data_IF_638685938804
#
_entry.id   IF_638685938804
#
_cell.length_a   1.000
_cell.length_b   1.000
_cell.length_c   1.000
_cell.angle_alpha   90.00
_cell.angle_beta   90.00
_cell.angle_gamma   90.00
#
_symmetry.space_group_name_H-M   'P 1'
#
loop_
_entity.id
_entity.type
_entity.pdbx_description
1 polymer ?
#
# COMPACT_ATOMS: atom_id res chain seq x y z
N UNK A 1 -13.94 0.11 10.24
CA UNK A 1 -12.89 0.42 10.69
C UNK A 1 -12.96 2.12 10.69
N UNK A 2 -12.38 3.86 11.18
CA UNK A 2 -12.71 4.76 10.97
C UNK A 2 -11.60 4.90 10.10
N UNK A 3 -10.84 4.00 9.28
CA UNK A 3 -9.47 4.15 8.37
C UNK A 3 -9.82 4.73 7.20
N UNK A 4 -10.98 4.09 6.78
CA UNK A 4 -11.99 4.25 5.29
C UNK A 4 -12.32 6.07 5.35
N UNK A 5 -12.90 6.47 6.51
CA UNK A 5 -13.90 7.67 6.39
C UNK A 5 -12.86 8.77 6.77
N UNK A 6 -11.86 9.00 7.67
CA UNK A 6 -10.99 9.90 8.93
C UNK A 6 -9.35 10.33 7.99
N UNK A 7 -9.14 9.37 7.39
CA UNK A 7 -8.05 9.62 7.24
C UNK A 7 -7.57 9.81 5.44
N UNK A 8 -8.68 10.51 5.00
CA UNK A 8 -8.63 10.88 3.69
C UNK A 8 -6.91 11.91 3.13
N UNK A 9 -6.54 12.07 3.64
CA UNK A 9 -5.56 12.81 3.11
C UNK A 9 -4.65 11.83 3.36
N UNK A 10 -4.45 10.74 3.82
CA UNK A 10 -3.18 9.69 4.11
C UNK A 10 -3.57 8.73 2.85
N UNK A 11 -4.88 8.72 2.33
CA UNK A 11 -5.31 7.89 1.54
C UNK A 11 -4.08 8.55 -0.19
N UNK A 12 -4.84 9.71 0.20
CA UNK A 12 -4.04 10.77 -1.31
C UNK A 12 -3.18 10.63 -1.40
N UNK A 13 -2.51 10.66 -0.73
CA UNK A 13 -0.67 10.69 -0.30
C UNK A 13 -0.22 8.94 -0.86
N UNK A 14 -1.21 7.87 -0.28
CA UNK A 14 -0.57 6.84 -0.59
C UNK A 14 -1.12 6.48 -2.13
N UNK A 15 -2.19 6.94 -2.31
CA UNK A 15 -2.88 6.93 -4.08
C UNK A 15 -1.47 7.55 -5.02
N UNK A 16 -0.95 8.54 -4.56
CA UNK A 16 -0.48 9.48 -5.55
C UNK A 16 1.27 9.50 -5.24
N UNK A 17 1.87 8.51 -3.86
CA UNK A 17 2.75 7.59 -3.93
C UNK A 17 3.05 6.76 -5.34
N UNK A 18 2.09 5.95 -5.34
CA UNK A 18 1.46 5.02 -6.04
C UNK A 18 1.95 5.23 -7.21
N UNK A 19 1.28 5.65 -7.85
CA UNK A 19 0.88 6.66 -8.95
C UNK A 19 2.31 7.10 -9.31
N UNK A 20 3.23 7.69 -8.95
CA UNK A 20 4.50 8.10 -8.95
C UNK A 20 5.51 6.76 -8.85
N UNK A 21 5.24 6.12 -8.15
CA UNK A 21 6.37 4.71 -8.34
C UNK A 21 5.92 3.79 -9.67
N UNK A 22 4.27 3.99 -9.69
CA UNK A 22 3.90 3.04 -10.92
C UNK A 22 3.91 4.05 -12.09
N UNK A 23 4.32 4.87 -12.44
CA UNK A 23 4.91 5.67 -13.88
C UNK A 23 6.15 5.66 -14.12
N UNK A 24 7.10 5.77 -13.00
CA UNK A 24 8.81 5.67 -12.96
C UNK A 24 8.99 4.24 -12.99
N UNK A 25 8.72 3.24 -12.65
CA UNK A 25 8.47 1.56 -12.61
C UNK A 25 7.96 0.95 -14.40
N UNK A 26 7.17 1.72 -14.90
CA UNK A 26 6.32 1.00 -16.41
C UNK A 26 7.53 1.32 -17.44
N UNK A 27 7.78 0.26 -17.58
CA UNK A 27 7.92 0.02 -19.09
C UNK A 27 7.76 0.84 -20.57
N UNK A 28 6.11 0.30 -20.30
CA UNK A 28 5.21 0.98 -21.33
C UNK A 28 3.92 1.58 -20.74
N UNK A 29 4.30 3.17 -20.78
CA UNK A 29 2.90 3.78 -20.02
C UNK A 29 1.73 3.46 -20.87
N UNK A 30 0.22 2.16 -20.67
CA UNK A 30 -0.43 2.16 -20.86
C UNK A 30 -1.63 2.58 -19.34
N UNK A 31 -2.86 3.15 -19.89
CA UNK A 31 -3.83 3.40 -18.95
C UNK A 31 -3.80 2.31 -18.32
N UNK A 32 -4.48 1.43 -19.05
CA UNK A 32 -4.60 0.09 -18.34
C UNK A 32 -3.72 -0.70 -17.41
N UNK A 33 -2.70 -0.82 -17.89
CA UNK A 33 -1.36 -1.17 -17.22
C UNK A 33 -0.58 0.14 -15.65
N UNK A 34 -1.03 1.25 -15.95
CA UNK A 34 -0.98 2.15 -14.95
C UNK A 34 -1.91 1.63 -14.01
N UNK A 35 -2.97 1.39 -14.50
CA UNK A 35 -4.47 1.27 -13.17
C UNK A 35 -4.13 0.12 -12.64
N UNK A 36 -3.92 -1.04 -13.45
CA UNK A 36 -3.62 -2.45 -13.01
C UNK A 36 -2.10 -2.57 -11.74
N UNK A 37 -1.11 -1.86 -12.32
CA UNK A 37 0.07 -1.57 -11.16
C UNK A 37 -0.51 -0.48 -9.56
N UNK A 38 -1.30 0.03 -10.35
CA UNK A 38 -1.70 0.66 -8.73
C UNK A 38 -2.92 0.29 -7.91
N UNK A 39 -3.58 -0.51 -8.46
CA UNK A 39 -4.43 -1.43 -7.80
C UNK A 39 -3.53 -2.71 -7.14
N UNK A 40 -2.59 -3.26 -8.06
CA UNK A 40 -1.48 -4.19 -7.69
C UNK A 40 -1.18 -3.74 -6.00
N UNK A 41 -0.64 -2.52 -6.08
CA UNK A 41 0.31 -2.20 -5.44
C UNK A 41 -0.74 -1.92 -3.78
N UNK A 42 -1.64 -1.59 -3.99
CA UNK A 42 -2.89 -0.98 -2.86
C UNK A 42 -3.08 -2.57 -2.37
N UNK A 43 -3.57 -3.28 -3.37
CA UNK A 43 -4.23 -4.71 -3.11
C UNK A 43 -3.27 -5.42 -2.01
N UNK A 44 -1.62 -5.32 -2.61
CA UNK A 44 -0.69 -6.31 -2.12
C UNK A 44 -0.39 -5.51 -0.48
N UNK A 45 -0.46 -4.10 -0.41
CA UNK A 45 0.28 -3.41 0.89
C UNK A 45 -1.21 -3.42 1.87
N UNK A 46 -2.28 -4.02 1.55
CA UNK A 46 -3.55 -4.52 2.61
C UNK A 46 -3.50 -5.60 2.92
N UNK A 47 -2.90 -6.83 1.73
CA UNK A 47 -2.67 -8.11 2.22
C UNK A 47 -1.77 -8.23 3.00
N UNK A 48 -0.78 -7.57 2.70
CA UNK A 48 0.12 -7.59 3.61
C UNK A 48 0.20 -6.98 4.72
N UNK A 49 -0.93 -6.03 5.36
CA UNK A 49 -1.36 -5.49 6.54
C UNK A 49 -2.37 -6.70 7.41
N UNK A 50 -2.64 -7.41 6.23
CA UNK A 50 -3.41 -8.59 7.36
C UNK A 50 -2.84 -9.63 8.41
N UNK A 51 -1.51 -9.77 8.22
CA UNK A 51 -0.02 -10.47 9.11
C UNK A 51 -0.30 -9.85 10.50
N UNK A 52 0.54 -8.82 10.18
CA UNK A 52 0.29 -7.93 11.57
C UNK A 52 -0.90 -7.77 12.88
N UNK A 53 -2.16 -7.64 11.68
CA UNK A 53 -3.21 -7.44 12.09
C UNK A 53 -3.74 -8.79 12.68
N UNK A 54 -3.76 -10.00 12.26
CA UNK A 54 -3.80 -11.40 12.67
C UNK A 54 -3.21 -11.18 13.58
N UNK A 55 -1.86 -11.66 14.08
CA UNK A 55 -1.10 -11.67 14.86
C UNK A 55 -1.24 -10.94 16.16
N UNK A 56 -1.94 -9.54 16.06
CA UNK A 56 -1.78 -8.58 17.27
C UNK A 56 -3.59 -8.81 17.63
N UNK A 57 -4.34 -9.49 16.73
CA UNK A 57 -5.48 -10.25 16.99
C UNK A 57 -5.09 -11.40 17.84
N UNK A 58 -4.88 -12.40 17.92
CA UNK A 58 -4.36 -13.12 18.65
C UNK A 58 -3.91 -13.39 20.03
N UNK A 59 -3.00 -12.14 19.65
CA UNK A 59 -2.52 -12.10 21.43
C UNK A 59 -3.46 -10.71 22.57
N UNK A 60 -4.54 -10.85 21.95
CA UNK A 60 -5.76 -9.67 22.28
C UNK A 60 -5.37 -8.47 22.29
N UNK A 61 -4.81 -8.01 21.44
CA UNK A 61 -4.03 -6.59 21.34
C UNK A 61 -4.53 -6.05 19.69
N UNK A 62 -5.68 -6.18 19.28
CA UNK A 62 -5.84 -5.67 18.20
C UNK A 62 -5.67 -4.08 17.74
N UNK A 63 -4.84 -4.18 16.57
CA UNK A 63 -4.05 -2.53 15.79
C UNK A 63 -5.46 -1.61 15.77
N UNK A 64 -4.48 -0.67 16.58
CA UNK A 64 -5.76 0.62 16.34
C UNK A 64 -5.57 1.01 14.50
N UNK A 65 -6.25 2.06 14.56
CA UNK A 65 -6.31 2.77 13.07
C UNK A 65 -4.95 3.30 12.59
N UNK A 66 -4.04 3.99 13.46
CA UNK A 66 -2.88 4.46 13.69
C UNK A 66 -1.64 3.09 13.06
N UNK A 67 -1.84 2.47 13.75
CA UNK A 67 -1.06 1.23 13.52
C UNK A 67 -1.70 0.21 12.66
N UNK A 68 -2.51 0.28 11.80
CA UNK A 68 -2.89 -0.41 10.32
C UNK A 68 -2.23 0.95 9.42
N UNK A 69 -2.58 1.99 9.23
CA UNK A 69 -2.38 2.58 8.32
C UNK A 69 -0.52 2.88 8.40
N UNK A 70 0.29 2.55 9.66
CA UNK A 70 1.83 2.35 9.31
C UNK A 70 1.75 0.76 8.94
N UNK A 71 1.15 -0.05 9.25
CA UNK A 71 1.26 -1.58 8.80
C UNK A 71 1.28 -1.55 7.21
N UNK A 72 0.00 -0.79 6.73
CA UNK A 72 -0.14 -0.56 5.32
C UNK A 72 0.70 0.33 4.18
N UNK A 73 1.16 1.38 5.25
CA UNK A 73 2.45 2.14 4.14
C UNK A 73 3.27 1.05 4.30
N UNK A 74 4.06 0.31 5.49
CA UNK A 74 5.16 -0.58 5.27
C UNK A 74 4.90 -1.36 4.52
N UNK A 75 3.97 -2.05 3.97
CA UNK A 75 3.58 -3.22 3.24
C UNK A 75 3.72 -2.96 1.84
N UNK A 76 3.33 -1.31 1.26
CA UNK A 76 3.11 -0.59 0.19
C UNK A 76 5.03 -0.16 0.34
N UNK A 77 5.79 0.59 0.20
CA UNK A 77 6.93 1.00 1.08
C UNK A 77 8.22 -0.16 0.61
N UNK A 78 8.20 -1.56 1.10
CA UNK A 78 8.49 -2.64 0.45
C UNK A 78 8.21 -2.88 -0.89
N UNK A 79 6.81 -2.90 -1.45
CA UNK A 79 6.89 -3.21 -2.85
C UNK A 79 7.31 -2.23 -3.69
N UNK A 80 7.57 -1.13 -3.40
CA UNK A 80 7.85 0.26 -4.11
C UNK A 80 9.30 0.79 -3.93
N UNK A 81 9.87 -0.26 -3.14
CA UNK A 81 11.41 -0.05 -3.42
C UNK A 81 11.90 -1.28 -3.99
N UNK A 82 11.24 -2.68 -3.44
CA UNK A 82 10.98 -4.20 -4.67
C UNK A 82 11.33 -3.65 -5.93
N UNK A 83 9.85 -2.88 -6.83
CA UNK A 83 9.78 -2.28 -8.29
C UNK A 83 11.35 -1.09 -8.69
N UNK A 84 11.02 -0.70 -8.05
CA UNK A 84 12.37 0.42 -8.32
C UNK A 84 14.12 -0.08 -8.36
N UNK A 85 14.18 -0.91 -6.64
CA UNK A 85 15.72 -1.56 -7.12
C UNK A 85 15.96 -2.92 -8.64
N UNK A 86 14.52 -2.98 -8.89
CA UNK A 86 14.34 -4.57 -10.42
C UNK A 86 14.20 -3.54 -11.72
N UNK A 87 13.88 -2.01 -11.24
CA UNK A 87 14.07 -1.60 -12.93
C UNK A 87 15.28 -1.60 -13.66
N UNK A 88 14.89 -2.09 -15.02
CA UNK A 88 16.17 -2.12 -15.97
C UNK A 88 16.64 -0.70 -16.70
#
# INVERSE_FOLDING_TARGET
MKIFSNHTLWWILLIVGTLIVSIITSQKLTLIGLFMSVAGHLVFSVVAATIPLFFYWLIGKPLNSEQMMSTITVGWLVLAVANLMVMP
#
